data_IF_856643056826
#
_entry.id   IF_856643056826
#
_cell.length_a   1.000
_cell.length_b   1.000
_cell.length_c   1.000
_cell.angle_alpha   90.00
_cell.angle_beta   90.00
_cell.angle_gamma   90.00
#
_symmetry.space_group_name_H-M   'P 1'
#
loop_
_entity.id
_entity.type
_entity.pdbx_description
1 polymer ?
#
# COMPACT_ATOMS: atom_id res chain seq x y z
N UNK A 1 10.57 -31.44 -24.74
CA UNK A 1 8.80 -32.28 -24.85
C UNK A 1 8.16 -31.89 -23.77
N UNK A 2 6.78 -31.48 -24.56
CA UNK A 2 5.89 -31.18 -24.13
C UNK A 2 5.10 -32.44 -23.23
N UNK A 3 5.20 -32.51 -21.97
CA UNK A 3 4.52 -33.86 -21.69
C UNK A 3 3.18 -33.47 -21.54
N UNK A 4 2.53 -32.13 -21.45
CA UNK A 4 1.16 -32.00 -20.94
C UNK A 4 0.16 -31.61 -22.23
N UNK A 5 -0.93 -31.42 -22.37
CA UNK A 5 -1.25 -30.98 -23.07
C UNK A 5 -1.62 -29.56 -23.21
N UNK A 6 -1.62 -29.10 -24.77
CA UNK A 6 -1.27 -27.67 -25.16
C UNK A 6 -2.33 -26.60 -23.87
N UNK A 7 -3.49 -27.17 -23.77
CA UNK A 7 -4.05 -26.06 -22.69
C UNK A 7 -3.89 -26.05 -21.17
N UNK A 8 -2.95 -27.44 -21.06
CA UNK A 8 -2.50 -26.91 -19.64
C UNK A 8 -1.09 -26.45 -19.32
N UNK A 9 -0.71 -26.59 -20.21
CA UNK A 9 1.15 -26.04 -20.55
C UNK A 9 0.61 -24.38 -20.14
N UNK A 10 -0.55 -23.92 -21.23
CA UNK A 10 -0.76 -23.05 -21.17
C UNK A 10 -1.44 -22.23 -20.13
N UNK A 11 -2.18 -23.03 -19.38
CA UNK A 11 -2.51 -22.64 -17.72
C UNK A 11 -1.33 -22.27 -16.95
N UNK A 12 -0.26 -23.26 -16.72
CA UNK A 12 0.81 -23.32 -16.12
C UNK A 12 1.33 -21.99 -16.10
N UNK A 13 2.07 -21.72 -17.58
CA UNK A 13 2.28 -20.46 -17.66
C UNK A 13 1.61 -18.78 -17.41
N UNK A 14 0.42 -18.89 -17.39
CA UNK A 14 -0.36 -18.07 -17.18
C UNK A 14 -0.23 -17.65 -15.41
N UNK A 15 -0.46 -18.65 -14.45
CA UNK A 15 -0.58 -19.12 -13.61
C UNK A 15 1.36 -18.60 -12.85
N UNK A 16 2.48 -19.03 -13.99
CA UNK A 16 3.57 -19.06 -13.45
C UNK A 16 3.93 -17.43 -13.58
N UNK A 17 3.36 -16.67 -14.56
CA UNK A 17 3.18 -15.20 -14.28
C UNK A 17 3.07 -14.27 -13.26
N UNK A 18 2.43 -14.98 -12.42
CA UNK A 18 2.23 -14.29 -11.06
C UNK A 18 2.83 -14.39 -10.34
N UNK A 19 3.40 -13.02 -9.59
CA UNK A 19 4.43 -12.69 -8.62
C UNK A 19 3.96 -13.68 -7.47
N UNK A 20 5.21 -14.44 -7.16
CA UNK A 20 5.35 -15.27 -6.42
C UNK A 20 4.88 -16.69 -6.25
N UNK A 21 4.83 -17.18 -7.68
CA UNK A 21 4.62 -18.72 -8.07
C UNK A 21 5.17 -18.67 -9.20
N UNK A 22 5.88 -19.66 -8.60
CA UNK A 22 7.37 -20.18 -9.23
C UNK A 22 6.12 -21.79 -10.18
N UNK A 23 7.01 -22.07 -11.11
CA UNK A 23 7.08 -23.54 -11.91
C UNK A 23 6.25 -24.62 -11.09
N UNK A 24 6.76 -25.23 -10.18
CA UNK A 24 6.17 -26.07 -9.56
C UNK A 24 4.82 -25.74 -8.98
N UNK A 25 4.63 -24.45 -7.69
CA UNK A 25 3.42 -23.85 -7.55
C UNK A 25 2.49 -23.58 -9.31
N UNK A 26 2.72 -23.18 -9.90
CA UNK A 26 2.23 -22.60 -11.20
C UNK A 26 1.41 -24.47 -11.63
N UNK A 27 2.03 -25.29 -11.96
CA UNK A 27 2.23 -26.43 -12.03
C UNK A 27 0.67 -27.04 -11.27
N UNK A 28 1.17 -26.81 -9.70
CA UNK A 28 0.00 -27.26 -8.39
C UNK A 28 -1.66 -26.91 -8.85
N UNK A 29 -1.21 -25.53 -8.87
CA UNK A 29 -2.34 -24.95 -9.10
C UNK A 29 -3.30 -25.49 -10.07
N UNK A 30 -2.67 -25.96 -11.69
CA UNK A 30 -3.26 -25.62 -12.46
C UNK A 30 -3.94 -27.33 -12.40
N UNK A 31 -3.18 -28.13 -12.34
CA UNK A 31 -4.00 -28.82 -11.94
C UNK A 31 -5.36 -29.42 -10.70
N UNK A 32 -4.91 -28.47 -10.06
CA UNK A 32 -6.36 -28.23 -8.77
C UNK A 32 -7.33 -27.27 -10.06
N UNK A 33 -7.01 -26.62 -10.74
CA UNK A 33 -8.12 -25.98 -11.16
C UNK A 33 -8.59 -26.51 -12.51
N UNK A 34 -7.88 -27.86 -12.87
CA UNK A 34 -8.60 -28.48 -13.85
C UNK A 34 -9.80 -29.68 -13.40
N UNK A 35 -9.09 -30.35 -11.86
CA UNK A 35 -9.90 -31.15 -10.97
C UNK A 35 -11.25 -30.32 -10.46
N UNK A 36 -11.15 -28.81 -10.26
CA UNK A 36 -12.14 -28.30 -9.87
C UNK A 36 -13.34 -28.85 -10.36
N UNK A 37 -14.90 -28.75 -10.11
CA UNK A 37 -15.74 -28.44 -10.69
C UNK A 37 -16.19 -26.94 -11.24
N UNK A 38 -16.81 -27.40 -12.69
CA UNK A 38 -16.84 -26.41 -13.39
C UNK A 38 -17.63 -24.63 -13.06
N UNK A 39 -18.46 -25.26 -11.94
CA UNK A 39 -19.13 -23.68 -11.76
C UNK A 39 -18.02 -23.31 -11.02
N UNK A 40 -17.33 -23.94 -9.90
CA UNK A 40 -15.97 -22.92 -9.50
C UNK A 40 -14.98 -22.79 -9.88
N UNK A 41 -14.75 -23.41 -11.23
CA UNK A 41 -13.63 -22.31 -11.75
C UNK A 41 -14.21 -21.13 -12.95
N UNK A 42 -15.51 -21.17 -13.05
CA UNK A 42 -16.49 -20.52 -14.07
C UNK A 42 -16.71 -19.15 -12.85
N UNK A 43 -17.04 -19.28 -11.53
CA UNK A 43 -17.18 -18.06 -10.81
C UNK A 43 -15.60 -18.11 -10.08
N UNK A 44 -14.71 -18.33 -10.29
CA UNK A 44 -13.13 -17.74 -10.13
C UNK A 44 -12.94 -16.82 -11.08
N UNK A 45 -13.04 -17.56 -12.57
CA UNK A 45 -12.95 -16.44 -13.56
C UNK A 45 -13.37 -15.03 -13.69
N UNK A 46 -14.87 -15.26 -13.22
CA UNK A 46 -15.58 -14.03 -13.25
C UNK A 46 -15.42 -13.03 -12.20
N UNK A 47 -14.99 -13.47 -11.02
CA UNK A 47 -14.39 -12.67 -10.51
C UNK A 47 -13.43 -12.02 -10.03
N UNK A 48 -12.27 -12.72 -10.91
CA UNK A 48 -11.06 -12.26 -11.34
C UNK A 48 -11.30 -11.09 -12.21
N UNK A 49 -12.30 -11.21 -14.03
CA UNK A 49 -12.15 -10.41 -14.47
C UNK A 49 -13.30 -9.12 -13.56
N UNK A 50 -14.45 -9.27 -12.63
CA UNK A 50 -15.27 -8.36 -12.24
C UNK A 50 -14.00 -7.35 -11.23
N UNK A 51 -13.21 -7.82 -10.56
CA UNK A 51 -12.35 -7.22 -9.84
C UNK A 51 -11.23 -6.33 -10.65
N UNK A 52 -11.18 -6.94 -11.58
CA UNK A 52 -10.31 -6.04 -12.79
C UNK A 52 -11.18 -4.97 -13.43
N UNK A 53 -11.91 -5.11 -13.64
CA UNK A 53 -13.18 -4.48 -14.06
C UNK A 53 -13.63 -3.18 -13.52
N UNK A 54 -14.37 -3.20 -11.86
CA UNK A 54 -14.72 -2.63 -11.67
C UNK A 54 -13.83 -1.82 -10.20
N UNK A 55 -12.92 -2.73 -10.18
CA UNK A 55 -11.87 -1.73 -8.67
C UNK A 55 -11.27 -1.14 -9.54
N UNK A 56 -11.34 0.24 -8.84
CA UNK A 56 -10.69 1.82 -8.97
C UNK A 56 -10.15 2.41 -8.30
N UNK A 57 -9.95 3.84 -8.38
CA UNK A 57 -8.94 4.64 -7.10
C UNK A 57 -10.23 5.59 -7.08
N UNK A 58 -10.44 5.54 -5.34
CA UNK A 58 -10.90 6.24 -4.78
C UNK A 58 -10.42 7.98 -5.86
N UNK A 59 -11.82 8.74 -5.71
CA UNK A 59 -11.58 10.29 -6.62
C UNK A 59 -10.72 11.20 -5.63
N UNK A 60 -10.82 10.54 -3.96
CA UNK A 60 -10.22 11.86 -2.93
C UNK A 60 -8.76 11.22 -2.46
N UNK A 61 -8.92 10.39 -2.02
CA UNK A 61 -7.63 9.57 -1.14
C UNK A 61 -6.71 8.33 -2.22
N UNK A 62 -6.99 8.47 -3.32
CA UNK A 62 -6.49 7.21 -4.61
C UNK A 62 -6.53 5.45 -4.16
N UNK A 63 -7.32 5.00 -2.97
CA UNK A 63 -6.92 3.68 -2.75
C UNK A 63 -8.00 3.08 -3.57
N UNK A 64 -7.45 2.20 -3.58
CA UNK A 64 -8.28 0.99 -4.59
C UNK A 64 -9.98 0.65 -3.66
N UNK A 65 -10.95 1.28 -4.55
CA UNK A 65 -12.28 0.62 -4.03
C UNK A 65 -13.19 0.46 -5.59
N UNK A 66 -14.47 -0.23 -5.37
CA UNK A 66 -15.31 0.16 -6.52
C UNK A 66 -16.29 0.72 -5.91
N UNK A 67 -16.36 1.38 -5.25
CA UNK A 67 -17.07 3.25 -5.36
C UNK A 67 -16.69 4.18 -5.57
N UNK A 68 -16.88 5.26 -5.64
CA UNK A 68 -16.63 6.51 -6.61
C UNK A 68 -15.27 7.39 -5.39
N UNK A 69 -15.98 7.15 -4.36
CA UNK A 69 -15.37 7.58 -3.04
C UNK A 69 -15.53 6.25 -1.95
N UNK A 70 -14.41 5.67 -1.73
CA UNK A 70 -14.09 4.44 -0.80
C UNK A 70 -14.96 5.35 0.36
N UNK A 71 -14.89 4.17 1.82
CA UNK A 71 -16.20 4.10 2.60
C UNK A 71 -15.08 4.96 3.53
N UNK A 72 -14.11 5.01 3.66
CA UNK A 72 -13.23 6.18 4.62
C UNK A 72 -13.55 7.27 4.21
N UNK A 73 -13.15 7.71 2.84
CA UNK A 73 -13.40 9.69 2.71
C UNK A 73 -15.19 9.54 2.42
N UNK A 74 -15.97 8.59 2.34
CA UNK A 74 -17.31 9.41 2.69
C UNK A 74 -18.00 8.95 4.05
N UNK A 75 -17.25 8.79 5.00
CA UNK A 75 -17.37 8.41 6.28
C UNK A 75 -17.42 9.79 6.95
N UNK A 76 -18.82 10.59 7.64
CA UNK A 76 -18.44 11.63 8.32
C UNK A 76 -18.03 11.74 9.88
N UNK A 77 -17.92 10.06 10.28
CA UNK A 77 -17.11 9.80 11.37
C UNK A 77 -15.67 9.86 11.65
N UNK A 78 -15.36 10.20 10.16
CA UNK A 78 -13.92 10.52 9.97
C UNK A 78 -13.62 11.81 10.24
N UNK A 79 -12.14 12.24 11.22
CA UNK A 79 -11.20 13.93 10.90
C UNK A 79 -10.49 13.44 9.80
N UNK A 80 -11.60 14.84 8.45
CA UNK A 80 -10.97 14.93 7.49
C UNK A 80 -9.76 15.76 7.50
N UNK A 81 -9.80 16.60 8.90
CA UNK A 81 -8.53 17.53 8.66
C UNK A 81 -7.07 17.11 8.86
N UNK A 82 -6.84 15.51 9.18
CA UNK A 82 -6.25 14.52 9.61
C UNK A 82 -5.48 13.86 8.38
N UNK A 83 -4.49 13.84 7.50
CA UNK A 83 -3.89 12.87 6.52
C UNK A 83 -3.12 11.86 6.72
N UNK A 84 -3.29 10.59 6.63
CA UNK A 84 -1.96 9.81 6.66
C UNK A 84 -1.75 9.50 5.25
N UNK A 85 -0.51 9.57 5.03
CA UNK A 85 0.25 8.76 3.34
C UNK A 85 0.76 8.11 3.65
N UNK A 86 0.16 7.17 2.76
CA UNK A 86 0.83 5.83 2.91
C UNK A 86 1.45 5.18 1.36
N UNK A 87 2.10 4.30 1.31
CA UNK A 87 2.72 3.82 -0.34
C UNK A 87 1.52 3.38 -0.90
N UNK A 88 0.99 2.38 -0.39
CA UNK A 88 -0.02 1.75 -1.03
C UNK A 88 -1.15 0.87 0.03
N UNK A 89 -2.08 0.49 -0.94
CA UNK A 89 -3.78 0.30 -0.04
C UNK A 89 -3.32 -0.65 0.70
N UNK A 90 -2.37 -1.75 0.89
CA UNK A 90 -2.35 -2.52 2.30
C UNK A 90 -1.53 -2.26 3.09
N UNK A 91 -1.06 -0.99 3.18
CA UNK A 91 0.08 -0.23 4.26
C UNK A 91 -1.42 0.62 5.17
N UNK A 92 -2.35 0.97 4.29
CA UNK A 92 -3.61 1.55 4.74
C UNK A 92 -4.50 0.47 5.35
N UNK A 93 -4.68 -0.79 5.04
CA UNK A 93 -5.29 -1.56 5.73
C UNK A 93 -4.40 -2.25 7.04
N UNK A 94 -3.09 -1.96 6.86
CA UNK A 94 -2.90 -2.71 8.38
C UNK A 94 -3.19 -1.54 9.41
N UNK A 95 -2.94 -0.13 9.02
CA UNK A 95 -3.33 0.98 9.71
C UNK A 95 -5.09 0.81 10.67
N UNK A 96 -5.66 0.50 9.48
CA UNK A 96 -7.50 0.26 9.73
C UNK A 96 -7.36 -0.66 10.57
N UNK A 97 -6.69 -1.90 10.20
CA UNK A 97 -7.00 -3.23 11.24
C UNK A 97 -6.49 -2.68 12.86
N UNK A 98 -5.57 -1.44 13.02
CA UNK A 98 -5.90 -0.96 14.56
C UNK A 98 -7.09 -0.49 15.38
N UNK A 99 -7.68 -0.01 13.96
CA UNK A 99 -8.99 0.25 15.08
C UNK A 99 -8.60 1.23 15.73
N UNK A 100 -7.73 2.60 15.62
CA UNK A 100 -7.33 3.59 16.62
C UNK A 100 -7.05 4.71 16.06
N UNK A 101 -7.17 4.70 14.27
CA UNK A 101 -7.03 6.00 13.27
C UNK A 101 -8.35 6.14 13.39
N UNK A 102 -8.52 7.84 13.66
CA UNK A 102 -9.95 8.69 12.96
C UNK A 102 -10.09 8.87 11.61
N UNK A 103 -8.18 9.59 11.78
CA UNK A 103 -8.29 10.36 10.49
C UNK A 103 -8.82 9.39 9.13
N UNK A 104 -8.19 10.07 7.60
CA UNK A 104 -8.60 10.09 6.67
C UNK A 104 -7.04 9.66 6.11
N UNK A 105 -7.16 8.61 4.65
CA UNK A 105 -5.74 8.64 4.30
C UNK A 105 -5.29 9.58 3.00
N UNK A 106 -4.43 9.02 2.31
CA UNK A 106 -3.78 9.55 1.19
C UNK A 106 -2.92 7.88 0.43
N UNK A 107 -2.90 7.94 -0.31
CA UNK A 107 -2.27 6.19 -1.07
C UNK A 107 -1.65 6.70 -2.37
N UNK A 108 0.14 7.15 -2.27
CA UNK A 108 0.79 7.43 -3.34
C UNK A 108 0.92 6.39 -4.65
N UNK A 109 0.25 5.23 -4.22
CA UNK A 109 0.82 3.66 -5.29
C UNK A 109 2.61 4.27 -5.54
N UNK A 110 3.49 4.43 -4.51
CA UNK A 110 4.33 4.37 -4.65
C UNK A 110 5.42 4.60 -4.15
N UNK A 111 6.30 4.87 -3.96
CA UNK A 111 7.66 5.66 -4.00
C UNK A 111 8.70 6.65 -4.56
N UNK A 112 9.04 7.53 -3.98
CA UNK A 112 10.34 7.81 -5.25
C UNK A 112 11.19 7.74 -4.97
N UNK A 113 12.42 6.96 -5.78
CA UNK A 113 13.31 6.46 -6.28
C UNK A 113 14.04 6.57 -7.87
N UNK A 114 14.89 7.63 -6.87
CA UNK A 114 15.46 7.92 -8.29
C UNK A 114 17.22 6.36 -8.95
N UNK A 115 16.72 5.87 -8.53
CA UNK A 115 17.68 4.86 -8.78
C UNK A 115 16.71 3.81 -9.96
N UNK A 116 15.49 3.74 -9.73
CA UNK A 116 14.51 3.29 -10.34
C UNK A 116 13.62 4.09 -11.82
N UNK A 117 14.65 5.73 -11.94
CA UNK A 117 13.54 6.34 -12.80
C UNK A 117 12.47 7.06 -11.88
N UNK A 118 11.68 6.43 -10.71
CA UNK A 118 10.86 6.81 -10.29
C UNK A 118 10.29 8.38 -9.53
N UNK A 119 10.13 9.29 -10.84
CA UNK A 119 9.47 11.13 -9.48
C UNK A 119 8.69 10.88 -9.14
N UNK A 120 8.68 12.36 -8.53
CA UNK A 120 7.18 12.82 -8.31
C UNK A 120 5.98 12.64 -8.88
N UNK A 121 6.23 12.70 -10.19
CA UNK A 121 5.37 12.73 -11.04
C UNK A 121 4.59 11.21 -11.26
N UNK A 122 5.20 10.15 -11.19
CA UNK A 122 5.04 8.88 -11.10
C UNK A 122 4.20 8.18 -10.11
N UNK A 123 4.14 9.26 -9.10
CA UNK A 123 2.93 8.60 -7.53
C UNK A 123 1.74 9.93 -7.92
N UNK A 124 0.58 9.25 -6.98
CA UNK A 124 -0.16 10.56 -6.50
C UNK A 124 0.24 11.46 -5.99
N UNK A 125 1.55 11.88 -5.61
CA UNK A 125 1.79 13.13 -5.03
C UNK A 125 0.89 14.75 -5.69
N UNK A 126 0.77 14.76 -6.61
CA UNK A 126 -0.06 15.49 -7.05
C UNK A 126 -1.51 15.91 -6.77
N UNK A 127 -2.25 14.91 -6.96
CA UNK A 127 -3.15 14.36 -5.87
C UNK A 127 -3.57 14.79 -4.49
N UNK A 128 -2.56 14.12 -3.75
CA UNK A 128 -2.35 15.16 -2.03
C UNK A 128 -1.96 15.86 -2.60
N UNK A 129 -0.74 17.04 -3.37
CA UNK A 129 -0.91 18.54 -2.85
C UNK A 129 -2.44 18.94 -3.29
N UNK A 130 -3.05 18.89 -4.04
CA UNK A 130 -4.83 19.60 -4.58
C UNK A 130 -5.51 19.18 -3.10
N UNK A 131 -5.54 18.35 -2.61
CA UNK A 131 -6.18 17.82 -1.33
C UNK A 131 -5.83 18.30 -0.05
N UNK A 132 -4.54 19.32 -0.02
CA UNK A 132 -3.70 19.85 0.70
C UNK A 132 -4.48 21.37 0.73
N UNK A 133 -5.20 21.94 -0.57
CA UNK A 133 -5.34 22.97 -0.53
C UNK A 133 -6.92 23.17 0.21
N UNK A 134 -7.40 22.19 0.91
CA UNK A 134 -8.89 22.30 2.01
C UNK A 134 -8.57 22.48 3.20
N UNK A 135 -9.20 22.41 4.28
CA UNK A 135 -9.41 23.07 5.69
C UNK A 135 -8.36 21.24 6.38
N UNK A 136 -7.05 20.81 5.85
CA UNK A 136 -6.17 20.33 6.58
C UNK A 136 -5.33 20.57 7.61
N UNK A 137 -5.02 19.87 8.83
CA UNK A 137 -4.29 20.59 9.83
C UNK A 137 -3.44 19.89 9.84
N UNK A 138 -2.97 18.38 9.75
CA UNK A 138 -2.16 17.23 10.34
C UNK A 138 -1.97 16.64 8.76
N UNK A 139 -0.67 16.62 8.66
CA UNK A 139 -0.21 15.54 7.96
C UNK A 139 0.72 14.45 8.31
N UNK A 140 0.22 13.19 8.21
CA UNK A 140 1.05 12.19 9.02
C UNK A 140 1.50 11.54 7.47
N UNK A 141 2.64 11.58 8.02
CA UNK A 141 3.73 10.57 6.74
C UNK A 141 3.87 9.02 7.26
N UNK A 142 3.50 8.19 6.78
CA UNK A 142 3.53 6.56 7.12
C UNK A 142 3.97 5.92 5.97
N UNK A 143 5.06 5.99 5.50
CA UNK A 143 5.72 5.77 4.04
C UNK A 143 7.01 5.08 5.12
N UNK A 144 6.97 3.63 4.37
CA UNK A 144 7.79 2.54 4.41
C UNK A 144 9.11 2.90 5.08
N UNK A 145 10.21 2.51 6.36
CA UNK A 145 11.43 2.69 6.52
C UNK A 145 12.67 2.75 5.52
N UNK A 146 12.05 2.63 4.59
CA UNK A 146 13.06 1.88 2.98
C UNK A 146 13.68 3.31 3.01
N UNK A 147 14.97 3.58 2.01
CA UNK A 147 15.73 4.63 1.35
C UNK A 147 14.38 5.17 0.60
N UNK A 148 13.60 4.60 -0.09
CA UNK A 148 12.56 5.58 -1.02
C UNK A 148 11.50 5.92 0.11
N UNK A 149 11.02 4.75 0.43
CA UNK A 149 10.43 5.56 1.49
C UNK A 149 10.88 7.05 2.70
N UNK A 150 11.75 7.05 3.16
CA UNK A 150 12.78 8.22 3.60
C UNK A 150 12.37 9.55 2.77
N UNK A 151 13.72 9.37 1.87
CA UNK A 151 13.53 9.99 0.72
C UNK A 151 11.97 10.46 0.39
N UNK A 152 10.67 9.85 -0.22
CA UNK A 152 9.90 10.45 0.40
C UNK A 152 8.88 11.54 0.87
N UNK A 153 9.28 11.21 2.26
CA UNK A 153 8.74 11.72 3.48
C UNK A 153 9.64 12.79 3.71
N UNK A 154 10.88 12.76 3.42
CA UNK A 154 11.18 14.22 3.17
C UNK A 154 11.27 14.89 1.63
N UNK A 155 10.70 14.30 1.06
CA UNK A 155 10.13 15.53 -0.46
C UNK A 155 8.78 15.95 0.09
N UNK A 156 7.59 15.10 0.33
CA UNK A 156 6.42 15.51 0.97
C UNK A 156 6.54 16.54 1.85
N UNK A 157 7.33 16.59 2.87
CA UNK A 157 7.84 17.42 3.83
C UNK A 157 8.30 19.07 3.75
N UNK A 158 9.39 18.98 3.35
CA UNK A 158 9.76 20.13 1.91
C UNK A 158 8.53 20.84 1.35
N UNK A 159 8.13 20.11 0.42
CA UNK A 159 6.89 20.88 -0.01
C UNK A 159 5.81 21.23 0.92
N UNK A 160 5.03 20.81 2.00
CA UNK A 160 4.13 20.89 2.57
C UNK A 160 4.37 21.54 3.97
N UNK A 161 5.81 21.68 4.67
CA UNK A 161 5.70 22.57 5.62
C UNK A 161 5.64 24.29 5.18
N UNK A 162 5.84 25.07 4.39
CA UNK A 162 5.51 26.19 3.81
C UNK A 162 4.26 26.70 4.00
N UNK A 163 3.11 25.57 3.73
CA UNK A 163 1.69 25.78 4.00
C UNK A 163 1.24 26.33 5.04
N UNK A 164 1.63 25.83 6.43
CA UNK A 164 1.76 25.93 7.94
C UNK A 164 0.79 24.57 8.09
N UNK A 165 0.67 23.52 7.34
CA UNK A 165 0.09 22.60 7.89
C UNK A 165 1.23 21.52 8.71
N UNK A 166 1.10 21.26 9.74
CA UNK A 166 1.50 20.40 10.79
C UNK A 166 1.71 18.86 9.70
N UNK A 167 3.35 18.66 9.45
CA UNK A 167 3.95 17.74 8.93
C UNK A 167 4.34 16.58 10.12
N UNK A 168 3.84 15.71 10.86
CA UNK A 168 4.43 14.32 11.24
C UNK A 168 5.13 12.95 10.82
N UNK A 169 5.86 12.58 11.01
CA UNK A 169 5.97 10.90 10.72
C UNK A 169 5.93 9.93 11.67
N UNK A 170 5.26 8.71 11.45
CA UNK A 170 5.34 7.52 12.25
C UNK A 170 6.36 7.36 13.06
N UNK A 171 6.65 7.14 14.17
CA UNK A 171 7.96 6.72 15.05
C UNK A 171 8.43 5.61 14.52
N UNK A 172 9.54 5.27 14.64
CA UNK A 172 10.68 4.16 13.86
C UNK A 172 11.34 3.92 15.19
N UNK A 173 11.20 2.54 15.87
CA UNK A 173 11.80 2.45 16.73
C UNK A 173 11.96 0.33 16.70
N UNK A 174 12.53 -0.43 18.59
CA UNK A 174 12.15 -1.27 18.96
C UNK A 174 10.44 -1.97 18.24
N UNK A 175 10.62 -2.86 17.75
CA UNK A 175 8.92 -3.55 17.86
C UNK A 175 8.60 -3.61 19.13
N UNK A 176 7.38 -3.84 19.82
CA UNK A 176 6.69 -4.19 20.86
C UNK A 176 6.90 -5.82 20.68
N UNK A 177 7.54 -6.33 22.24
CA UNK A 177 7.67 -7.80 22.20
C UNK A 177 9.53 -8.70 21.73
N UNK A 178 10.04 -7.62 21.20
CA UNK A 178 11.49 -7.59 20.36
C UNK A 178 12.75 -7.71 21.88
N UNK A 179 13.66 -8.39 21.78
CA UNK A 179 14.95 -8.79 22.70
C UNK A 179 15.57 -7.18 22.21
N UNK A 180 16.45 -6.59 22.94
CA UNK A 180 17.42 -5.38 22.70
C UNK A 180 18.53 -5.80 21.37
N UNK A 181 18.88 -6.93 22.01
CA UNK A 181 20.28 -7.67 21.58
C UNK A 181 19.68 -8.11 19.67
N UNK A 182 18.92 -8.52 19.52
CA UNK A 182 18.43 -9.11 18.17
C UNK A 182 17.95 -7.89 16.83
N UNK A 183 18.13 -6.67 17.59
CA UNK A 183 17.76 -5.05 16.98
C UNK A 183 19.04 -5.07 16.24
N UNK A 184 18.75 -4.44 15.12
CA UNK A 184 20.22 -3.75 14.65
C UNK A 184 20.26 -2.33 14.90
N UNK A 185 21.80 -2.14 14.81
CA UNK A 185 21.97 -0.86 15.27
C UNK A 185 21.33 0.34 14.94
N UNK A 186 20.83 0.40 13.76
CA UNK A 186 20.26 1.81 12.82
C UNK A 186 19.13 1.73 13.54
N UNK A 187 18.08 0.61 14.23
CA UNK A 187 16.95 0.60 14.62
C UNK A 187 16.53 1.30 15.86
N UNK A 188 18.16 0.47 16.65
CA UNK A 188 18.09 1.15 18.08
C UNK A 188 18.40 2.25 18.27
N UNK A 189 19.80 2.89 17.50
CA UNK A 189 19.67 4.25 17.32
C UNK A 189 18.77 5.06 16.93
N UNK A 190 17.40 5.16 15.84
CA UNK A 190 16.44 5.92 15.73
C UNK A 190 15.04 5.75 16.93
N UNK A 191 15.42 4.32 17.80
CA UNK A 191 14.67 4.44 18.89
C UNK A 191 15.12 5.32 19.96
N UNK A 192 16.70 5.64 20.30
CA UNK A 192 16.66 5.97 21.27
C UNK A 192 16.70 7.64 20.94
N UNK A 193 16.99 8.01 19.41
CA UNK A 193 16.96 9.88 18.95
C UNK A 193 14.96 9.67 19.23
N UNK A 194 14.44 9.06 18.62
CA UNK A 194 13.20 9.11 19.08
C UNK A 194 12.49 8.85 20.29
N UNK A 195 13.67 8.60 21.27
CA UNK A 195 12.87 8.74 22.69
C UNK A 195 11.57 9.75 23.34
N UNK A 196 10.86 9.24 23.73
CA UNK A 196 9.70 10.44 24.91
C UNK A 196 9.94 10.20 25.93
N UNK A 197 9.59 11.56 26.73
CA UNK A 197 9.85 11.59 28.53
C UNK A 197 8.10 11.11 28.60
N UNK A 198 8.61 10.04 30.19
CA UNK A 198 7.39 9.60 30.55
C UNK A 198 7.43 10.01 31.82
#
# INVERSE_FOLDING_TARGET
MDYYSNQITQLIEELGKLPGIGPKSAGRLAFHIINMPQDQVKKLSDTIISAKTNVHYCKECCTLTDNEICPICASDRRDHSTIMVVENTRDLMAYEKTGKYEGVYHVLHGAISPMLGIGPDDIRLKELMARLQGDVKELIIATNSSLEGETTAMYISKLVKPTGIKVSKIASGVPVGGDLEYIDEVTLLRALEGRTEI
#
